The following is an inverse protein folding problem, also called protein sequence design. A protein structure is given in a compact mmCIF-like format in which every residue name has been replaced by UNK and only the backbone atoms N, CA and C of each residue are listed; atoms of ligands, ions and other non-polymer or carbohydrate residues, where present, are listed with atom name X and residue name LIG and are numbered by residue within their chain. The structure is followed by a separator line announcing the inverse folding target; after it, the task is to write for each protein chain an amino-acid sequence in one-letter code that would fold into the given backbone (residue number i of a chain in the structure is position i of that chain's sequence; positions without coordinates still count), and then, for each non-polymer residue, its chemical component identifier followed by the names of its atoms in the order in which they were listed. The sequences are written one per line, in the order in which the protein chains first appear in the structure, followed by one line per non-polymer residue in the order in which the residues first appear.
data_IF_234555199389
#
_entry.id   IF_234555199389
#
_cell.length_a   1.000
_cell.length_b   1.000
_cell.length_c   1.000
_cell.angle_alpha   90.00
_cell.angle_beta   90.00
_cell.angle_gamma   90.00
#
_symmetry.space_group_name_H-M   'P 1'
#
loop_
_entity.id
_entity.type
_entity.pdbx_description
1 polymer ?
#
# COMPACT_ATOMS: atom_id res chain seq x y z
N UNK A 1 -11.26 1.65 17.62
CA UNK A 1 -9.69 1.94 17.23
C UNK A 1 -10.65 0.81 15.97
N UNK A 2 -9.79 0.94 14.96
CA UNK A 2 -9.55 0.48 13.67
C UNK A 2 -8.96 -0.92 13.81
N UNK A 3 -8.67 -2.17 13.66
CA UNK A 3 -7.94 -3.34 13.54
C UNK A 3 -7.56 -3.92 11.95
N UNK A 4 -6.62 -3.71 11.08
CA UNK A 4 -6.53 -4.19 10.15
C UNK A 4 -5.53 -5.47 10.16
N UNK A 5 -6.35 -6.94 9.88
CA UNK A 5 -5.58 -7.67 10.10
C UNK A 5 -4.60 -7.98 8.57
N UNK A 6 -3.10 -8.59 8.65
CA UNK A 6 -2.84 -9.03 7.30
C UNK A 6 -1.88 -10.05 8.04
N UNK A 7 -1.85 -10.54 6.74
CA UNK A 7 -1.37 -12.29 7.13
C UNK A 7 0.34 -12.11 6.84
N UNK A 8 1.45 -12.85 6.79
CA UNK A 8 2.51 -12.81 6.47
C UNK A 8 2.49 -12.32 4.84
N UNK A 9 1.72 -12.87 3.98
CA UNK A 9 2.21 -12.88 2.87
C UNK A 9 1.71 -12.17 2.36
N UNK A 10 0.52 -11.20 3.24
CA UNK A 10 0.79 -9.83 2.66
C UNK A 10 1.92 -8.59 3.36
N UNK A 11 2.44 -9.02 4.04
CA UNK A 11 3.57 -8.65 4.69
C UNK A 11 4.79 -8.42 3.63
N UNK A 12 5.17 -9.73 2.83
CA UNK A 12 5.53 -10.00 1.72
C UNK A 12 5.51 -9.46 0.75
N UNK A 13 3.65 -8.77 0.60
CA UNK A 13 3.93 -8.64 -0.84
C UNK A 13 4.36 -6.72 -0.84
N UNK A 14 4.03 -5.70 0.50
CA UNK A 14 4.88 -4.80 0.43
C UNK A 14 5.88 -4.97 0.65
N UNK A 15 6.97 -5.99 1.49
CA UNK A 15 8.43 -5.71 1.51
C UNK A 15 8.82 -5.65 -0.41
N UNK A 16 8.07 -6.63 -0.87
CA UNK A 16 8.57 -7.00 -2.83
C UNK A 16 8.32 -5.45 -3.37
N UNK A 17 7.28 -4.76 -2.96
CA UNK A 17 7.03 -3.64 -3.64
C UNK A 17 7.80 -2.63 -3.41
N UNK A 18 8.15 -2.46 -1.93
CA UNK A 18 9.22 -1.80 -1.40
C UNK A 18 10.39 -1.83 -2.25
N UNK A 19 10.80 -2.80 -2.24
CA UNK A 19 12.17 -3.17 -2.68
C UNK A 19 12.41 -3.19 -4.24
N UNK A 20 11.44 -2.71 -5.15
CA UNK A 20 11.52 -2.41 -6.12
C UNK A 20 12.42 -1.13 -6.20
N UNK A 21 11.96 -0.27 -5.18
CA UNK A 21 12.04 1.44 -5.22
C UNK A 21 13.14 1.80 -3.92
N UNK A 22 14.66 1.04 -4.37
CA UNK A 22 16.05 1.15 -3.25
C UNK A 22 16.07 2.46 -3.31
N UNK A 23 15.59 3.76 -4.22
CA UNK A 23 16.17 4.95 -4.05
C UNK A 23 15.10 6.08 -3.48
N UNK A 24 13.60 5.28 -2.88
CA UNK A 24 12.62 5.51 -2.27
C UNK A 24 12.86 5.36 -0.42
N UNK A 25 13.03 6.30 0.03
CA UNK A 25 13.34 6.36 1.91
C UNK A 25 12.20 5.75 2.89
N UNK A 26 11.19 6.38 2.09
CA UNK A 26 9.99 6.18 2.73
C UNK A 26 8.56 5.45 1.95
N UNK A 27 7.82 5.07 2.74
CA UNK A 27 6.79 4.42 1.99
C UNK A 27 5.49 4.68 2.77
N UNK A 28 4.19 5.13 1.93
CA UNK A 28 2.68 5.69 2.67
C UNK A 28 2.27 4.05 2.84
N UNK A 29 1.29 3.87 4.04
CA UNK A 29 0.59 3.10 3.82
C UNK A 29 -1.16 3.87 4.11
N UNK A 30 -2.19 3.71 3.12
CA UNK A 30 -3.08 4.37 2.85
C UNK A 30 -4.48 2.72 2.88
N UNK A 31 -4.81 3.34 3.75
CA UNK A 31 -6.23 2.37 4.11
C UNK A 31 -7.77 2.75 4.21
N UNK A 32 -8.72 2.60 3.60
CA UNK A 32 -10.07 2.72 3.07
C UNK A 32 -11.31 1.88 3.41
N UNK A 33 -11.91 2.68 4.45
CA UNK A 33 -12.59 1.20 5.44
C UNK A 33 -14.26 2.09 4.47
N UNK A 34 -14.43 3.56 4.11
CA UNK A 34 -15.72 4.19 3.68
C UNK A 34 -16.51 3.56 2.84
N UNK A 35 -15.87 2.40 2.28
CA UNK A 35 -17.31 1.62 1.88
C UNK A 35 -18.28 0.94 2.94
N UNK A 36 -17.99 0.65 3.82
CA UNK A 36 -18.48 -0.20 4.68
C UNK A 36 -18.51 -1.48 4.19
N UNK A 37 -17.81 -1.72 3.40
CA UNK A 37 -17.69 -3.28 3.06
C UNK A 37 -16.22 -3.61 3.37
N UNK A 38 -15.78 -3.57 4.28
CA UNK A 38 -14.34 -4.20 4.45
C UNK A 38 -13.16 -3.35 4.55
N UNK A 39 -12.02 -3.22 4.63
CA UNK A 39 -10.87 -2.09 4.59
C UNK A 39 -10.02 -2.74 3.29
N UNK A 40 -9.92 -2.05 2.64
CA UNK A 40 -8.77 -2.08 1.39
C UNK A 40 -7.19 -0.90 2.11
N UNK A 41 -6.22 -2.11 1.94
CA UNK A 41 -5.09 -1.49 2.16
C UNK A 41 -4.07 -1.16 1.15
N UNK A 42 -3.89 -0.19 0.94
CA UNK A 42 -2.47 0.14 0.11
C UNK A 42 -1.51 0.65 0.26
N UNK A 43 -0.20 0.28 -0.44
CA UNK A 43 1.18 0.77 -0.35
C UNK A 43 1.40 1.60 -1.61
N UNK A 44 1.84 3.00 -0.86
CA UNK A 44 2.42 4.03 -2.21
C UNK A 44 3.75 4.11 -1.85
N UNK A 45 4.60 4.71 -2.96
CA UNK A 45 5.32 5.32 -2.71
C UNK A 45 5.45 6.65 -3.97
N UNK A 46 6.63 7.72 -3.44
CA UNK A 46 6.72 8.55 -4.47
C UNK A 46 8.28 8.40 -5.11
N UNK A 47 7.86 8.52 -6.61
CA UNK A 47 9.00 8.09 -7.45
C UNK A 47 9.37 9.15 -7.82
N UNK A 48 10.67 10.07 -8.03
CA UNK A 48 10.74 11.06 -9.42
C UNK A 48 10.78 10.70 -10.53
N UNK A 49 10.16 11.63 -11.51
CA UNK A 49 10.00 11.05 -12.64
C UNK A 49 10.06 12.51 -13.59
N UNK A 50 11.15 13.05 -14.32
CA UNK A 50 10.86 13.80 -15.30
C UNK A 50 10.80 15.59 -15.16
N UNK A 51 11.11 15.28 -13.18
CA UNK A 51 11.23 16.74 -12.42
C UNK A 51 10.31 17.13 -11.56
N UNK A 52 9.09 16.10 -11.62
CA UNK A 52 7.94 16.08 -10.85
C UNK A 52 7.98 14.44 -9.95
N UNK A 53 7.20 14.50 -9.33
CA UNK A 53 7.00 13.01 -8.34
C UNK A 53 5.94 11.97 -9.18
N UNK A 54 5.86 11.16 -9.03
CA UNK A 54 4.55 10.32 -9.49
C UNK A 54 4.38 9.51 -8.44
N UNK A 55 3.34 9.35 -7.94
CA UNK A 55 2.94 8.22 -6.69
C UNK A 55 2.59 7.10 -7.29
N UNK A 56 3.29 5.93 -7.23
CA UNK A 56 2.57 4.77 -7.35
C UNK A 56 2.38 3.77 -6.66
N UNK A 57 1.34 2.89 -6.70
CA UNK A 57 0.10 2.43 -5.09
C UNK A 57 -0.22 1.06 -5.44
N UNK A 58 0.21 0.24 -4.60
CA UNK A 58 -0.33 -1.37 -5.13
C UNK A 58 -1.15 -1.71 -3.86
N UNK A 59 -2.56 -2.48 -4.57
CA UNK A 59 -3.62 -2.97 -3.01
C UNK A 59 -2.74 -4.14 -2.57
N UNK A 60 -2.72 -4.22 -0.97
CA UNK A 60 -2.26 -5.21 -0.50
C UNK A 60 -3.47 -6.07 -0.03
N UNK A 61 -4.23 -5.67 0.52
CA UNK A 61 -5.23 -5.97 0.87
C UNK A 61 -6.73 -5.33 0.66
N UNK A 62 -7.32 -6.36 0.32
CA UNK A 62 -8.95 -5.79 -0.18
C UNK A 62 -10.20 -6.77 0.24
N UNK A 63 -10.55 -6.10 1.53
CA UNK A 63 -11.69 -6.93 2.35
C UNK A 63 -12.58 -6.85 1.37
N UNK A 64 -12.77 -5.75 0.69
CA UNK A 64 -14.23 -5.39 -0.02
C UNK A 64 -14.99 -6.31 -1.11
N UNK A 65 -14.54 -7.06 -1.26
CA UNK A 65 -14.69 -8.23 -2.36
C UNK A 65 -15.21 -9.76 -1.35
N UNK A 66 -15.65 -9.60 -0.36
CA UNK A 66 -16.46 -10.16 1.10
C UNK A 66 -17.88 -10.64 0.83
#
# INVERSE_FOLDING_TARGET
MNVLHMTKDDLTKVQTFVNKYPEVETFELQYDGSSGMGLVLHVAVNVASGGDFVQIRKTIVDESNW
#
